data_IF_471157635530
#
_entry.id   IF_471157635530
#
_cell.length_a   1.000
_cell.length_b   1.000
_cell.length_c   1.000
_cell.angle_alpha   90.00
_cell.angle_beta   90.00
_cell.angle_gamma   90.00
#
_symmetry.space_group_name_H-M   'P 1'
#
loop_
_entity.id
_entity.type
_entity.pdbx_description
1 polymer ?
#
# COMPACT_ATOMS: atom_id res chain seq x y z
N UNK A 1 26.37 -16.64 -1.85
CA UNK A 1 25.53 -17.86 -0.49
C UNK A 1 25.64 -16.37 0.06
N UNK A 2 26.88 -15.38 0.51
CA UNK A 2 26.85 -14.38 2.03
C UNK A 2 25.61 -13.68 1.47
N UNK A 3 25.55 -12.82 0.64
CA UNK A 3 24.28 -11.81 0.17
C UNK A 3 22.61 -12.21 0.35
N UNK A 4 22.71 -13.54 -0.09
CA UNK A 4 21.45 -13.91 0.43
C UNK A 4 20.90 -14.33 1.52
N UNK A 5 22.43 -15.28 1.99
CA UNK A 5 22.46 -15.02 3.84
C UNK A 5 22.23 -13.75 4.74
N UNK A 6 22.44 -13.09 4.23
CA UNK A 6 22.61 -11.19 4.48
C UNK A 6 20.79 -11.11 4.32
N UNK A 7 20.41 -11.05 3.14
CA UNK A 7 18.82 -10.72 3.03
C UNK A 7 18.39 -11.39 3.59
N UNK A 8 17.79 -12.70 3.55
CA UNK A 8 16.98 -13.35 4.03
C UNK A 8 16.90 -13.09 5.81
N UNK A 9 18.48 -13.26 6.11
CA UNK A 9 18.40 -13.49 8.00
C UNK A 9 18.51 -11.71 8.64
N UNK A 10 19.79 -11.01 8.42
CA UNK A 10 20.48 -9.49 9.35
C UNK A 10 18.99 -8.25 8.65
N UNK A 11 19.10 -8.53 7.36
CA UNK A 11 18.49 -7.38 7.01
C UNK A 11 16.74 -7.96 6.87
N UNK A 12 16.24 -9.09 6.74
CA UNK A 12 14.64 -9.16 6.75
C UNK A 12 14.49 -8.39 8.53
N UNK A 13 14.86 -9.29 8.86
CA UNK A 13 14.51 -8.77 11.03
C UNK A 13 14.62 -7.65 11.22
N UNK A 14 15.89 -6.58 10.58
CA UNK A 14 15.77 -5.50 10.87
C UNK A 14 14.72 -4.60 10.63
N UNK A 15 14.62 -4.91 9.08
CA UNK A 15 13.54 -3.87 8.69
C UNK A 15 11.71 -4.40 8.95
N UNK A 16 11.81 -6.24 9.03
CA UNK A 16 10.96 -6.11 9.37
C UNK A 16 10.25 -5.94 10.89
N UNK A 17 11.11 -5.41 12.30
CA UNK A 17 11.12 -4.96 13.17
C UNK A 17 11.15 -3.53 13.17
N UNK A 18 12.02 -2.81 12.49
CA UNK A 18 11.22 -1.33 11.86
C UNK A 18 9.80 -1.24 11.16
N UNK A 19 9.41 -2.16 10.47
CA UNK A 19 8.07 -1.59 10.32
C UNK A 19 6.96 -2.27 11.04
N UNK A 20 6.89 -2.84 12.02
CA UNK A 20 6.12 -3.10 13.13
C UNK A 20 6.18 -1.96 13.93
N UNK A 21 7.60 -2.01 14.70
CA UNK A 21 7.65 -0.75 15.55
C UNK A 21 7.23 1.15 14.85
N UNK A 22 7.64 0.92 13.69
CA UNK A 22 7.29 2.14 12.96
C UNK A 22 5.61 2.57 12.78
N UNK A 23 4.88 1.76 12.33
CA UNK A 23 3.64 1.53 12.52
C UNK A 23 2.75 1.56 14.09
N UNK A 24 3.47 0.53 14.70
CA UNK A 24 2.82 0.77 16.22
C UNK A 24 2.68 2.11 16.31
N UNK A 25 3.66 2.96 16.41
CA UNK A 25 4.32 4.12 16.51
C UNK A 25 3.45 5.22 16.24
N UNK A 26 2.99 4.95 14.43
CA UNK A 26 1.90 6.10 13.95
C UNK A 26 0.73 5.72 14.64
N UNK A 27 0.50 4.94 14.61
CA UNK A 27 -0.80 4.13 14.89
C UNK A 27 -1.00 4.75 16.58
N UNK A 28 -0.17 4.48 17.27
CA UNK A 28 -0.37 5.26 18.99
C UNK A 28 -0.53 6.43 18.84
N UNK A 29 0.25 7.17 18.11
CA UNK A 29 0.74 8.79 17.66
C UNK A 29 -0.64 9.71 17.33
N UNK A 30 -1.44 8.89 16.29
CA UNK A 30 -3.09 8.98 16.23
C UNK A 30 -3.51 9.26 17.27
N UNK A 31 -3.70 8.29 18.07
CA UNK A 31 -4.87 7.82 19.26
C UNK A 31 -4.04 9.02 20.64
N UNK A 32 -3.07 9.20 20.52
CA UNK A 32 -2.41 10.12 21.82
C UNK A 32 -2.01 11.79 21.29
N UNK A 33 -2.31 11.99 20.09
CA UNK A 33 -2.35 13.53 19.65
C UNK A 33 -3.19 14.29 20.82
N UNK A 34 -2.95 15.80 21.00
CA UNK A 34 -3.75 16.36 21.75
C UNK A 34 -5.26 16.66 20.62
N UNK A 35 -6.42 16.39 20.87
CA UNK A 35 -7.31 16.79 20.19
C UNK A 35 -7.51 18.38 20.80
N UNK A 36 -7.95 19.25 19.63
CA UNK A 36 -9.02 20.30 20.68
C UNK A 36 -10.23 19.87 20.87
N UNK A 37 -10.84 20.45 21.20
CA UNK A 37 -12.44 19.90 22.09
C UNK A 37 -12.61 20.85 20.91
N UNK A 38 -14.11 19.61 20.41
CA UNK A 38 -14.86 20.44 19.62
C UNK A 38 -16.43 21.06 20.29
N UNK A 39 -16.36 21.70 20.60
CA UNK A 39 -17.32 22.84 21.45
C UNK A 39 -18.35 22.87 20.61
N UNK A 40 -19.08 22.59 19.00
CA UNK A 40 -20.32 22.88 18.86
C UNK A 40 -21.15 21.36 18.61
N UNK A 41 -22.44 21.87 19.04
CA UNK A 41 -23.48 20.59 18.94
C UNK A 41 -23.60 19.86 18.44
N UNK A 42 -23.26 18.67 18.85
CA UNK A 42 -23.44 17.09 18.24
C UNK A 42 -25.07 17.05 18.08
N UNK A 43 -25.44 16.66 16.47
CA UNK A 43 -26.90 16.29 16.53
C UNK A 43 -26.78 14.96 16.98
N UNK A 44 -28.53 14.44 17.13
CA UNK A 44 -28.88 13.19 17.30
C UNK A 44 -28.04 12.11 15.75
N UNK A 45 -27.66 11.34 16.66
CA UNK A 45 -27.09 10.06 15.25
C UNK A 45 -27.73 9.56 14.82
N UNK A 46 -28.41 9.44 13.41
CA UNK A 46 -29.08 9.22 12.85
C UNK A 46 -28.91 7.52 12.68
N UNK A 47 -26.76 7.09 12.68
CA UNK A 47 -27.00 6.23 12.19
C UNK A 47 -25.72 5.37 13.41
N UNK A 48 -25.48 4.21 13.35
CA UNK A 48 -24.24 4.09 14.53
C UNK A 48 -23.11 4.15 13.86
N UNK A 49 -21.96 4.86 15.24
CA UNK A 49 -20.80 5.32 14.14
C UNK A 49 -19.70 4.24 13.64
N UNK A 50 -20.14 2.75 13.71
CA UNK A 50 -19.56 1.76 12.77
C UNK A 50 -20.14 1.83 11.50
N UNK A 51 -21.60 1.71 10.91
CA UNK A 51 -22.50 1.86 9.87
C UNK A 51 -21.22 3.45 9.09
N UNK A 52 -21.67 4.59 9.94
CA UNK A 52 -21.17 5.60 9.48
C UNK A 52 -19.48 5.37 9.07
N UNK A 53 -18.88 4.71 9.63
CA UNK A 53 -17.26 4.27 9.47
C UNK A 53 -17.20 3.71 7.90
N UNK A 54 -18.57 2.99 7.99
CA UNK A 54 -18.02 1.36 6.49
C UNK A 54 -18.41 2.31 5.58
N UNK A 55 -19.84 2.99 5.59
CA UNK A 55 -20.16 3.87 4.35
C UNK A 55 -19.08 4.99 3.98
N UNK A 56 -18.50 5.56 4.83
CA UNK A 56 -17.48 6.60 4.33
C UNK A 56 -16.09 5.88 3.69
N UNK A 57 -15.33 4.12 4.36
CA UNK A 57 -14.60 3.97 3.44
C UNK A 57 -14.86 3.66 2.18
N UNK A 58 -16.10 2.96 2.15
CA UNK A 58 -16.92 2.43 1.00
C UNK A 58 -17.41 3.42 -0.28
N UNK A 59 -17.59 4.90 0.40
CA UNK A 59 -18.00 5.83 -0.41
C UNK A 59 -16.77 6.21 -0.94
N UNK A 60 -15.83 6.23 -0.24
CA UNK A 60 -14.50 7.09 -1.09
C UNK A 60 -13.58 5.96 -1.76
N UNK A 61 -14.20 5.01 -2.24
CA UNK A 61 -13.66 3.92 -2.98
C UNK A 61 -13.92 4.07 -4.35
N UNK A 62 -15.00 5.19 -4.50
CA UNK A 62 -15.53 5.80 -5.99
C UNK A 62 -14.84 7.64 -6.21
N UNK A 63 -14.62 7.67 -7.28
CA UNK A 63 -14.59 9.23 -7.53
C UNK A 63 -16.15 10.11 -7.23
N UNK A 64 -16.71 11.33 -6.84
CA UNK A 64 -17.59 11.80 -7.21
C UNK A 64 -17.57 12.08 -8.06
N UNK A 65 -19.17 12.76 -8.82
CA UNK A 65 -19.47 12.42 -9.57
C UNK A 65 -18.92 14.01 -10.97
N UNK A 66 -18.15 14.99 -9.95
CA UNK A 66 -18.06 16.12 -10.42
C UNK A 66 -16.61 15.92 -10.77
N UNK A 67 -15.91 15.26 -10.38
CA UNK A 67 -14.27 14.83 -10.70
C UNK A 67 -14.17 13.40 -11.59
N UNK A 68 -15.04 12.23 -11.82
CA UNK A 68 -15.03 11.38 -12.43
C UNK A 68 -14.57 11.38 -13.99
N UNK A 69 -14.67 12.01 -14.49
CA UNK A 69 -14.14 11.91 -15.97
C UNK A 69 -12.63 12.72 -15.80
N UNK A 70 -12.13 13.60 -15.02
CA UNK A 70 -10.45 14.08 -14.92
C UNK A 70 -9.91 12.87 -13.62
N UNK A 71 -10.46 11.94 -13.65
CA UNK A 71 -9.88 11.49 -12.39
C UNK A 71 -9.77 9.61 -12.68
N UNK A 72 -10.68 9.52 -14.13
CA UNK A 72 -11.35 7.98 -13.93
C UNK A 72 -10.51 7.29 -14.01
N UNK A 73 -8.91 7.53 -15.42
CA UNK A 73 -7.65 6.63 -15.58
C UNK A 73 -6.87 6.59 -13.82
N UNK A 74 -6.71 7.71 -13.66
CA UNK A 74 -6.07 7.08 -11.98
C UNK A 74 -6.85 6.62 -11.14
N UNK A 75 -7.94 6.64 -10.86
CA UNK A 75 -8.58 5.20 -10.50
C UNK A 75 -8.36 4.26 -10.61
N UNK A 76 -8.88 4.14 -12.12
CA UNK A 76 -8.66 2.41 -13.11
C UNK A 76 -7.42 1.93 -12.65
N UNK A 77 -6.21 2.85 -12.82
CA UNK A 77 -4.57 2.18 -12.53
C UNK A 77 -4.41 2.04 -11.49
N UNK A 78 -4.53 3.48 -10.32
CA UNK A 78 -4.76 2.75 -9.16
C UNK A 78 -5.52 1.34 -8.70
N UNK A 79 -6.84 1.04 -9.18
CA UNK A 79 -6.92 -0.43 -8.67
C UNK A 79 -6.26 -1.51 -9.62
N UNK A 80 -5.68 -1.03 -10.31
CA UNK A 80 -4.99 -2.13 -11.26
C UNK A 80 -3.79 -2.63 -10.48
N UNK A 81 -2.88 -1.61 -10.03
CA UNK A 81 -2.04 -2.08 -9.38
C UNK A 81 -2.14 -2.58 -7.96
N UNK A 82 -2.92 -1.98 -7.18
CA UNK A 82 -3.11 -2.41 -6.02
C UNK A 82 -4.06 -4.09 -5.63
N UNK A 83 -4.54 -3.88 -6.72
CA UNK A 83 -4.86 -5.33 -7.02
C UNK A 83 -4.25 -6.42 -7.28
N UNK A 84 -3.17 -6.10 -8.49
CA UNK A 84 -2.09 -6.45 -9.04
C UNK A 84 -1.10 -7.09 -8.03
N UNK A 85 -0.70 -5.94 -7.13
CA UNK A 85 0.32 -5.92 -5.54
C UNK A 85 -0.33 -7.38 -4.69
N UNK A 86 -1.57 -7.28 -4.32
CA UNK A 86 -2.15 -7.86 -3.71
C UNK A 86 -2.23 -9.13 -3.95
N UNK A 87 -2.40 -9.50 -5.25
CA UNK A 87 -2.56 -10.75 -5.77
C UNK A 87 -0.95 -11.36 -5.63
N UNK A 88 0.26 -10.44 -6.18
CA UNK A 88 1.12 -11.29 -5.82
C UNK A 88 1.74 -11.29 -4.35
N UNK A 89 1.46 -10.43 -3.58
CA UNK A 89 1.86 -10.86 -2.29
C UNK A 89 1.32 -11.88 -1.55
N UNK A 90 0.08 -12.13 -2.06
CA UNK A 90 -0.93 -12.95 -0.87
C UNK A 90 -0.99 -14.76 -1.90
N UNK A 91 -0.73 -14.55 -3.31
CA UNK A 91 -1.50 -15.60 -3.90
C UNK A 91 -0.41 -16.00 -4.59
N UNK A 92 1.07 -15.65 -4.87
CA UNK A 92 1.78 -16.23 -5.04
C UNK A 92 2.88 -17.38 -4.08
N UNK A 93 2.61 -18.53 -4.65
CA UNK A 93 3.63 -19.82 -3.58
C UNK A 93 4.82 -19.44 -2.91
N UNK A 94 5.94 -18.93 -3.71
CA UNK A 94 6.81 -18.51 -2.54
C UNK A 94 6.69 -17.83 -1.49
N UNK A 95 5.89 -16.35 -2.21
CA UNK A 95 5.47 -15.82 -0.68
C UNK A 95 4.57 -16.45 0.54
N UNK A 96 3.19 -17.32 -0.14
CA UNK A 96 2.64 -18.10 0.98
C UNK A 96 3.71 -18.67 1.72
N UNK A 97 4.27 -19.98 1.05
CA UNK A 97 5.69 -20.70 2.12
C UNK A 97 6.85 -19.77 2.51
N UNK A 98 6.73 -18.42 2.10
CA UNK A 98 7.36 -17.44 3.19
C UNK A 98 6.62 -17.27 4.71
N UNK A 99 5.67 -16.69 4.04
CA UNK A 99 4.21 -16.04 5.43
C UNK A 99 4.16 -17.85 6.15
N UNK A 100 4.09 -19.18 5.94
CA UNK A 100 4.02 -20.24 6.60
C UNK A 100 5.29 -20.33 7.29
N UNK A 101 6.74 -20.35 6.98
CA UNK A 101 7.87 -20.17 7.59
C UNK A 101 7.57 -18.96 8.62
N UNK A 102 7.29 -18.04 8.49
CA UNK A 102 7.35 -17.17 9.41
C UNK A 102 6.53 -16.56 10.40
N UNK A 103 5.34 -17.26 10.08
CA UNK A 103 4.19 -17.20 11.16
C UNK A 103 2.80 -18.21 11.23
N UNK A 104 3.40 -19.45 10.10
CA UNK A 104 2.47 -20.51 10.48
C UNK A 104 1.39 -20.58 9.60
N UNK A 105 1.27 -19.50 8.79
CA UNK A 105 -0.05 -19.17 7.86
C UNK A 105 -0.17 -19.93 6.66
N UNK A 106 -0.81 -20.53 6.00
CA UNK A 106 -0.56 -21.44 5.03
C UNK A 106 -2.28 -21.15 4.48
N UNK A 107 -2.19 -20.44 2.88
CA UNK A 107 -3.61 -20.93 2.13
C UNK A 107 -3.50 -21.10 0.70
N UNK A 108 -4.83 -21.27 0.23
CA UNK A 108 -4.65 -21.70 -1.50
C UNK A 108 -3.64 -21.00 -2.34
N UNK A 109 -3.19 -20.80 -3.32
CA UNK A 109 -2.22 -20.34 -3.72
C UNK A 109 -2.91 -19.88 -5.69
N UNK A 110 -2.77 -18.80 -6.47
CA UNK A 110 -2.73 -19.26 -8.00
C UNK A 110 -2.01 -19.12 -8.22
N UNK A 111 -2.61 -20.37 -9.49
CA UNK A 111 -1.49 -20.80 -10.51
C UNK A 111 -0.40 -19.60 -10.90
N UNK A 112 1.00 -19.88 -11.11
CA UNK A 112 2.23 -18.87 -11.35
C UNK A 112 1.91 -18.28 -12.55
N UNK A 113 1.72 -18.87 -13.39
CA UNK A 113 2.01 -18.20 -14.92
C UNK A 113 0.59 -16.92 -15.05
N UNK A 114 -0.64 -17.08 -13.81
CA UNK A 114 -1.53 -16.37 -13.84
C UNK A 114 -0.87 -14.99 -12.78
N UNK A 115 -0.22 -15.14 -11.94
CA UNK A 115 0.77 -14.63 -10.82
C UNK A 115 1.44 -13.66 -11.79
N UNK A 116 2.34 -14.37 -12.91
CA UNK A 116 3.41 -13.89 -13.39
C UNK A 116 2.69 -12.79 -14.64
N UNK A 117 1.40 -13.38 -15.25
CA UNK A 117 0.66 -12.19 -15.95
C UNK A 117 0.01 -10.68 -15.33
N UNK A 118 -0.46 -11.16 -13.96
CA UNK A 118 -0.61 -10.00 -12.69
C UNK A 118 0.55 -9.20 -12.90
N UNK A 119 1.88 -9.52 -12.59
CA UNK A 119 2.94 -9.12 -11.97
C UNK A 119 3.44 -8.13 -13.23
N UNK A 120 3.12 -8.87 -14.58
CA UNK A 120 3.57 -7.87 -15.93
C UNK A 120 2.89 -6.88 -15.84
N UNK A 121 1.43 -7.00 -15.60
CA UNK A 121 0.36 -5.91 -15.86
C UNK A 121 0.52 -4.83 -14.80
N UNK A 122 1.02 -5.17 -13.16
CA UNK A 122 1.03 -4.62 -12.45
C UNK A 122 2.23 -3.51 -12.68
N UNK A 123 3.62 -3.95 -13.30
CA UNK A 123 4.50 -3.39 -13.39
C UNK A 123 4.19 -1.93 -14.47
N UNK A 124 3.92 -2.74 -15.51
CA UNK A 124 3.42 -1.52 -16.61
C UNK A 124 2.03 -0.62 -16.06
N UNK A 125 1.44 -0.81 -15.02
CA UNK A 125 0.41 -0.23 -14.54
C UNK A 125 1.26 0.98 -13.37
N UNK A 126 2.18 0.68 -12.77
CA UNK A 126 2.88 1.56 -11.88
C UNK A 126 3.74 1.59 -12.95
N UNK A 127 4.12 1.68 -14.23
CA UNK A 127 5.28 3.03 -15.22
C UNK A 127 4.17 3.78 -15.56
N UNK A 128 2.69 3.77 -15.84
CA UNK A 128 1.85 4.21 -16.10
C UNK A 128 1.48 5.18 -15.44
N UNK A 129 1.54 5.15 -13.90
CA UNK A 129 1.28 5.83 -12.73
C UNK A 129 2.54 7.09 -12.52
N UNK A 130 3.56 6.64 -13.08
CA UNK A 130 4.93 7.74 -12.91
C UNK A 130 4.87 8.43 -14.23
N UNK A 131 4.59 8.07 -15.01
CA UNK A 131 4.39 8.87 -16.72
C UNK A 131 3.47 9.87 -16.26
N UNK A 132 2.32 9.40 -16.31
CA UNK A 132 1.14 10.73 -15.77
C UNK A 132 1.60 11.43 -14.62
N UNK A 133 2.12 11.03 -13.58
CA UNK A 133 2.59 11.83 -12.53
C UNK A 133 3.78 13.30 -13.45
N UNK A 134 4.04 12.63 -13.79
CA UNK A 134 5.72 13.55 -14.81
C UNK A 134 4.77 14.46 -15.98
N UNK A 135 3.85 13.86 -16.62
CA UNK A 135 3.32 14.96 -17.84
C UNK A 135 2.46 15.22 -17.47
N UNK A 136 1.32 15.27 -16.39
CA UNK A 136 0.70 16.12 -15.54
C UNK A 136 0.98 17.09 -15.19
N UNK A 137 0.98 18.77 -15.48
CA UNK A 137 1.35 19.92 -15.06
C UNK A 137 0.77 19.78 -13.49
N UNK A 138 -0.28 19.40 -13.46
CA UNK A 138 -0.95 19.74 -11.90
C UNK A 138 -0.55 18.75 -11.11
N UNK A 139 -0.51 17.55 -11.07
CA UNK A 139 0.53 16.60 -10.72
C UNK A 139 1.80 16.97 -10.34
N UNK A 140 2.64 17.08 -11.05
CA UNK A 140 4.23 17.46 -10.95
C UNK A 140 4.22 18.76 -10.30
N UNK A 141 3.42 19.58 -10.14
CA UNK A 141 3.86 21.01 -8.76
C UNK A 141 3.01 20.30 -7.71
N UNK A 142 2.23 19.45 -7.54
CA UNK A 142 1.85 19.22 -6.09
C UNK A 142 2.80 17.67 -6.00
N UNK A 143 3.51 17.26 -6.62
CA UNK A 143 4.64 16.12 -6.22
C UNK A 143 5.72 17.13 -5.47
N UNK A 144 6.41 15.80 -4.22
CA UNK A 144 7.42 16.08 -3.73
C UNK A 144 8.17 14.66 -3.75
N UNK A 145 9.75 14.87 -3.44
CA UNK A 145 10.33 13.86 -3.08
C UNK A 145 9.62 12.48 -2.78
N UNK A 146 9.01 12.31 -1.75
CA UNK A 146 8.07 11.38 -1.10
C UNK A 146 7.36 10.42 -2.14
N UNK A 147 6.74 11.50 -2.89
CA UNK A 147 6.21 10.87 -4.02
C UNK A 147 6.63 9.85 -4.98
N UNK A 148 7.73 10.16 -5.64
CA UNK A 148 8.71 9.72 -6.06
C UNK A 148 9.45 8.17 -5.61
N UNK A 149 10.07 8.44 -4.36
CA UNK A 149 10.64 7.70 -3.39
C UNK A 149 9.50 6.83 -3.22
N UNK A 150 8.41 7.06 -3.13
CA UNK A 150 7.24 5.70 -2.68
C UNK A 150 7.02 5.00 -3.65
N UNK A 151 6.86 5.97 -5.21
CA UNK A 151 6.81 5.00 -6.41
C UNK A 151 7.78 4.05 -6.27
N UNK A 152 9.18 4.51 -6.41
CA UNK A 152 10.51 3.39 -6.47
C UNK A 152 10.41 2.56 -5.98
N UNK A 153 10.44 2.69 -4.37
CA UNK A 153 10.13 1.49 -3.26
C UNK A 153 9.53 0.74 -3.58
N UNK A 154 7.90 1.08 -4.32
CA UNK A 154 7.05 -0.64 -4.67
C UNK A 154 7.51 -1.12 -5.62
N UNK A 155 7.77 -0.15 -6.84
CA UNK A 155 8.19 -0.47 -8.07
C UNK A 155 9.39 -1.55 -8.12
N UNK A 156 10.14 -1.22 -7.30
CA UNK A 156 11.55 -2.34 -7.44
C UNK A 156 11.24 -3.88 -6.61
N UNK A 157 10.47 -4.14 -5.72
CA UNK A 157 10.39 -5.07 -5.68
C UNK A 157 9.23 -5.90 -6.78
N UNK A 158 8.54 -5.16 -7.39
CA UNK A 158 7.87 -5.75 -8.59
C UNK A 158 8.73 -6.48 -9.58
N UNK A 159 9.72 -5.51 -10.13
CA UNK A 159 10.50 -5.50 -11.16
C UNK A 159 11.53 -6.78 -10.87
N UNK A 160 12.12 -6.47 -9.73
CA UNK A 160 13.18 -7.68 -9.17
C UNK A 160 12.77 -9.07 -8.47
N UNK A 161 11.25 -8.77 -8.40
CA UNK A 161 10.59 -10.41 -8.64
C UNK A 161 10.45 -10.81 -9.54
N UNK A 162 10.18 -10.34 -10.54
CA UNK A 162 10.11 -10.64 -12.04
C UNK A 162 11.10 -10.82 -12.20
N UNK A 163 12.43 -10.28 -12.45
CA UNK A 163 13.66 -10.66 -12.89
C UNK A 163 14.17 -12.02 -12.19
N UNK A 164 14.08 -12.00 -10.86
CA UNK A 164 14.33 -13.75 -10.21
C UNK A 164 13.46 -14.71 -10.93
N UNK A 165 12.00 -14.64 -10.81
CA UNK A 165 11.35 -15.81 -11.18
C UNK A 165 11.51 -15.79 -12.78
N UNK A 166 11.78 -15.05 -13.50
CA UNK A 166 12.07 -14.92 -15.03
C UNK A 166 14.07 -15.54 -15.21
N UNK A 167 14.86 -15.26 -14.39
CA UNK A 167 16.48 -15.66 -14.30
C UNK A 167 16.81 -14.75 -15.04
N UNK A 168 16.57 -13.81 -15.15
CA UNK A 168 17.04 -12.31 -16.19
C UNK A 168 18.06 -11.80 -15.29
N UNK A 169 19.62 -11.57 -16.48
CA UNK A 169 20.67 -10.87 -15.93
C UNK A 169 21.63 -11.08 -14.46
N UNK A 170 21.27 -12.71 -13.68
CA UNK A 170 21.97 -12.79 -12.96
C UNK A 170 22.12 -14.00 -12.44
N UNK A 171 22.67 -14.99 -11.75
CA UNK A 171 22.28 -16.25 -11.12
C UNK A 171 21.05 -15.74 -10.22
N UNK A 172 20.46 -16.91 -10.01
CA UNK A 172 18.99 -16.60 -9.24
C UNK A 172 18.99 -16.63 -7.58
N UNK A 173 20.32 -17.05 -7.11
CA UNK A 173 20.65 -16.49 -5.63
C UNK A 173 20.86 -15.08 -5.63
N UNK A 174 21.27 -14.78 -6.13
CA UNK A 174 21.43 -13.17 -6.76
C UNK A 174 20.36 -11.87 -6.84
N UNK A 175 19.16 -12.63 -7.79
CA UNK A 175 18.38 -11.73 -7.99
C UNK A 175 17.38 -11.95 -7.09
N UNK A 176 17.35 -13.35 -6.87
CA UNK A 176 16.38 -13.22 -4.98
C UNK A 176 16.92 -12.68 -3.59
N UNK A 177 17.98 -12.03 -4.07
CA UNK A 177 19.05 -11.53 -2.45
C UNK A 177 18.49 -10.16 -2.92
N UNK A 178 18.26 -9.68 -4.03
CA UNK A 178 18.26 -8.57 -4.27
C UNK A 178 16.79 -8.06 -4.05
N UNK A 179 16.02 -8.25 -4.53
CA UNK A 179 13.99 -9.08 -4.92
C UNK A 179 14.35 -8.78 -2.81
N UNK A 180 15.09 -9.43 -2.09
CA UNK A 180 14.52 -9.28 -0.58
C UNK A 180 14.91 -8.08 0.11
N UNK A 181 15.97 -7.82 -0.67
CA UNK A 181 16.73 -6.34 0.19
C UNK A 181 15.89 -5.21 -0.72
N UNK A 182 15.38 -5.33 -2.04
CA UNK A 182 14.25 -4.30 -2.19
C UNK A 182 12.91 -4.18 -1.58
N UNK A 183 12.60 -5.71 -0.80
CA UNK A 183 11.14 -5.78 0.10
C UNK A 183 11.92 -4.84 1.32
N UNK A 184 13.22 -5.32 1.88
CA UNK A 184 13.51 -5.04 3.03
C UNK A 184 13.09 -3.36 2.84
N UNK A 185 14.20 -2.40 2.00
CA UNK A 185 13.83 -0.82 1.87
C UNK A 185 12.45 -0.80 1.52
N UNK A 186 11.58 -1.19 1.46
CA UNK A 186 9.91 -1.13 1.13
C UNK A 186 9.68 -1.15 2.43
N UNK A 187 9.89 -1.89 3.89
CA UNK A 187 9.35 -2.22 4.50
C UNK A 187 9.94 -1.23 5.40
N UNK A 188 11.17 -1.06 5.64
CA UNK A 188 11.59 -0.03 6.14
C UNK A 188 10.92 1.79 5.93
N UNK A 189 10.64 1.85 4.59
CA UNK A 189 10.00 2.89 4.36
C UNK A 189 8.86 3.05 4.78
N UNK A 190 7.63 1.75 4.59
CA UNK A 190 6.67 2.32 4.85
C UNK A 190 5.90 3.12 6.06
N UNK A 191 6.28 3.07 7.06
CA UNK A 191 5.80 3.84 8.19
C UNK A 191 6.49 5.17 8.38
N UNK A 192 7.25 5.81 7.54
CA UNK A 192 7.77 6.73 7.18
C UNK A 192 7.40 8.04 6.35
N UNK A 193 7.26 7.07 5.13
CA UNK A 193 6.62 7.90 4.16
C UNK A 193 4.71 7.85 3.66
N UNK A 194 4.66 8.15 2.76
CA UNK A 194 3.28 7.98 2.13
C UNK A 194 2.69 6.96 2.03
N UNK A 195 3.25 5.43 2.06
CA UNK A 195 2.69 4.28 1.60
C UNK A 195 1.97 3.63 3.38
N UNK A 196 2.27 4.26 4.09
CA UNK A 196 1.48 4.28 4.89
C UNK A 196 0.25 4.14 5.19
N UNK A 197 -0.13 5.29 4.02
CA UNK A 197 -2.07 5.29 3.73
C UNK A 197 -2.28 3.92 3.91
N UNK A 198 -2.13 2.74 3.24
CA UNK A 198 -2.57 1.17 3.29
C UNK A 198 -2.78 1.00 4.77
N UNK A 199 -2.83 1.12 5.64
CA UNK A 199 -2.93 1.54 7.09
C UNK A 199 -3.65 2.06 7.97
N UNK A 200 -3.28 3.53 7.29
CA UNK A 200 -3.85 4.56 7.45
C UNK A 200 -5.58 5.39 6.89
N UNK A 201 -5.60 4.70 5.75
CA UNK A 201 -6.58 4.89 5.44
C UNK A 201 -8.31 4.54 5.87
N UNK A 202 -7.74 3.31 6.43
CA UNK A 202 -9.06 2.77 7.15
C UNK A 202 -9.34 3.65 8.51
N UNK A 203 -8.68 4.25 9.38
CA UNK A 203 -8.31 4.21 10.41
C UNK A 203 -8.63 6.25 10.15
N UNK A 204 -8.47 6.92 9.17
CA UNK A 204 -8.77 8.18 9.04
C UNK A 204 -10.05 7.88 8.61
N UNK A 205 -10.63 7.36 7.76
CA UNK A 205 -11.96 7.64 6.93
C UNK A 205 -13.03 7.15 8.02
N UNK A 206 -12.58 6.09 8.78
CA UNK A 206 -13.48 5.35 9.86
C UNK A 206 -13.80 6.97 10.46
N UNK A 207 -12.78 7.72 11.30
CA UNK A 207 -13.11 8.67 11.98
C UNK A 207 -13.87 9.92 11.40
N UNK A 208 -13.14 10.37 9.95
CA UNK A 208 -14.41 10.55 9.30
C UNK A 208 -15.24 10.75 8.96
N UNK A 209 -15.88 9.70 8.91
CA UNK A 209 -17.17 9.18 8.59
C UNK A 209 -18.35 9.50 9.70
N UNK A 210 -17.46 8.89 11.22
CA UNK A 210 -18.34 9.11 12.84
C UNK A 210 -18.49 10.40 12.62
N UNK A 211 -17.45 11.45 12.56
CA UNK A 211 -17.23 12.50 13.18
C UNK A 211 -18.13 13.70 11.84
N UNK A 212 -18.52 13.37 10.92
CA UNK A 212 -19.24 13.91 10.12
C UNK A 212 -21.08 13.31 10.52
N UNK A 213 -21.25 12.26 10.58
CA UNK A 213 -22.42 11.78 10.86
C UNK A 213 -22.63 12.37 12.30
N UNK A 214 -22.25 12.43 13.20
CA UNK A 214 -22.41 12.97 14.71
C UNK A 214 -22.47 14.88 14.38
N UNK A 215 -22.21 15.39 13.02
CA UNK A 215 -22.50 16.59 12.99
C UNK A 215 -23.53 16.73 11.78
N UNK A 216 -24.35 16.11 11.46
CA UNK A 216 -25.28 15.76 10.66
C UNK A 216 -24.69 16.35 9.12
N UNK A 217 -23.23 16.27 8.91
CA UNK A 217 -23.06 17.06 7.84
C UNK A 217 -23.37 15.59 6.61
N UNK A 218 -24.05 16.45 5.66
CA UNK A 218 -24.27 15.29 4.73
C UNK A 218 -23.06 15.18 3.21
N UNK A 219 -22.60 14.14 2.91
CA UNK A 219 -21.53 13.51 2.46
C UNK A 219 -22.40 13.57 1.25
N UNK A 220 -21.26 14.96 0.47
CA UNK A 220 -21.46 14.85 -0.79
C UNK A 220 -20.54 14.18 -1.56
#
# INVERSE_FOLDING_TARGET
MELLEFARGPALIFSITVFIAGVIFRLVSLFTLWRTKDSSEGRPREQSAFIAAIKEIARRMWPLPAYKQRSLFQLINGYVFHIGLAIIVFFLLPHILFFDDLIGLNWFHLPNNLVFVVSVITLISLIAALVMRVSNPAQRIISTFDDYFSWLVTFLPVLTGLMATMHLGARYETLLAIHILSVCLLLVYIPFGKIMHFVLVFVTRSQTGVHLSHRGAQQI
#
